data_IF_137640255423
#
_entry.id   IF_137640255423
#
_cell.length_a   1.000
_cell.length_b   1.000
_cell.length_c   1.000
_cell.angle_alpha   90.00
_cell.angle_beta   90.00
_cell.angle_gamma   90.00
#
_symmetry.space_group_name_H-M   'P 1'
#
loop_
_entity.id
_entity.type
_entity.pdbx_description
1 polymer ?
#
# COMPACT_ATOMS: atom_id res chain seq x y z
N UNK A 1 -13.84 -13.65 0.97
CA UNK A 1 -13.58 -14.78 1.10
C UNK A 1 -12.53 -15.05 0.61
N UNK A 2 -11.83 -14.59 -0.01
CA UNK A 2 -10.49 -15.04 -0.25
C UNK A 2 -9.10 -14.83 0.34
N UNK A 3 -7.86 -15.82 0.59
CA UNK A 3 -6.66 -15.12 1.25
C UNK A 3 -5.99 -13.37 0.46
N UNK A 4 -5.39 -12.99 0.88
CA UNK A 4 -4.36 -12.18 0.54
C UNK A 4 -3.06 -12.15 0.61
N UNK A 5 -2.07 -11.72 -0.48
CA UNK A 5 -0.95 -12.03 0.17
C UNK A 5 0.03 -10.80 -0.42
N UNK A 6 0.62 -9.75 0.36
CA UNK A 6 1.40 -8.64 0.10
C UNK A 6 2.62 -8.84 0.52
N UNK A 7 3.50 -8.87 -0.64
CA UNK A 7 5.23 -8.83 -0.88
C UNK A 7 5.67 -7.78 0.17
N UNK A 8 6.94 -7.89 0.22
CA UNK A 8 8.02 -7.24 0.90
C UNK A 8 8.49 -5.34 0.00
N UNK A 9 8.11 -5.41 -1.09
CA UNK A 9 8.64 -4.34 -1.90
C UNK A 9 6.94 -4.16 -2.60
N UNK A 10 6.26 -4.84 -2.02
CA UNK A 10 4.35 -3.78 -2.62
C UNK A 10 4.11 -2.54 -2.01
N UNK A 11 4.21 -1.42 -2.75
CA UNK A 11 3.55 -0.34 -2.17
C UNK A 11 2.36 -0.83 -1.16
N UNK A 12 2.51 -0.35 -0.38
CA UNK A 12 1.35 -1.02 0.31
C UNK A 12 0.32 0.11 0.55
N UNK A 13 -0.16 1.27 0.48
CA UNK A 13 -1.16 2.25 0.28
C UNK A 13 -2.23 1.02 -1.34
N UNK A 14 -1.03 1.06 -2.03
CA UNK A 14 -1.87 0.23 -2.91
C UNK A 14 -2.39 -1.02 -2.84
N UNK A 15 -1.95 -1.93 -2.01
CA UNK A 15 -2.88 -2.69 -1.79
C UNK A 15 -4.23 -3.26 -1.75
N UNK A 16 -4.78 -4.48 -2.05
CA UNK A 16 -6.12 -4.74 -2.28
C UNK A 16 -6.98 -4.03 -1.60
N UNK A 17 -8.10 -3.25 -1.94
CA UNK A 17 -9.44 -3.12 -1.48
C UNK A 17 -9.81 -3.31 -0.70
N UNK A 18 -9.63 -4.76 -0.29
CA UNK A 18 -10.69 -5.77 0.80
C UNK A 18 -9.97 -5.65 1.79
N UNK A 19 -8.43 -4.75 1.64
CA UNK A 19 -7.39 -4.92 3.24
C UNK A 19 -8.14 -3.13 3.71
N UNK A 20 -8.39 -3.11 5.13
CA UNK A 20 -8.98 -2.34 5.90
C UNK A 20 -8.02 -1.44 6.73
N UNK A 21 -7.44 -0.50 6.59
CA UNK A 21 -6.01 -0.09 7.48
C UNK A 21 -6.28 1.54 7.37
N UNK A 22 -5.22 1.99 7.98
CA UNK A 22 -5.41 3.35 7.53
C UNK A 22 -4.38 4.20 6.36
N UNK A 23 -4.78 4.27 5.04
CA UNK A 23 -4.12 4.17 4.03
C UNK A 23 -3.28 5.52 3.86
N UNK A 24 -3.43 6.35 4.52
CA UNK A 24 -2.89 7.59 4.45
C UNK A 24 -1.69 7.44 5.14
N UNK A 25 -1.64 6.54 6.52
CA UNK A 25 -0.33 6.18 6.87
C UNK A 25 0.92 5.42 5.97
N UNK A 26 0.24 4.58 4.69
CA UNK A 26 0.92 3.60 4.69
C UNK A 26 1.31 4.45 3.39
N UNK A 27 0.91 5.37 2.85
CA UNK A 27 1.26 6.36 1.30
C UNK A 27 3.34 6.40 1.48
N UNK A 28 3.72 5.97 0.59
CA UNK A 28 4.98 5.71 0.57
C UNK A 28 5.81 4.62 1.24
N UNK A 29 5.27 3.73 1.64
CA UNK A 29 5.51 2.68 2.46
C UNK A 29 5.52 1.34 2.00
N UNK A 30 6.48 0.40 2.61
CA UNK A 30 6.36 -0.98 2.08
C UNK A 30 6.75 -1.43 3.07
N UNK A 31 6.30 -2.81 3.31
CA UNK A 31 6.39 -4.17 4.93
C UNK A 31 7.91 -4.14 4.72
N UNK A 32 8.09 -4.12 5.76
CA UNK A 32 8.97 -4.40 7.00
C UNK A 32 9.78 -5.72 7.49
N UNK A 33 9.63 -6.30 6.27
CA UNK A 33 10.04 -7.76 6.12
C UNK A 33 11.21 -8.35 5.62
N UNK A 34 11.52 -9.22 5.63
CA UNK A 34 12.92 -9.66 4.69
C UNK A 34 12.37 -9.56 3.25
N UNK A 35 13.17 -9.17 2.39
CA UNK A 35 13.49 -9.15 0.90
C UNK A 35 12.84 -10.60 0.15
N UNK A 36 12.17 -10.43 -0.82
CA UNK A 36 11.07 -11.76 -1.04
C UNK A 36 9.80 -12.41 -0.58
N UNK A 37 10.15 -11.84 1.05
CA UNK A 37 8.83 -12.53 1.82
C UNK A 37 7.43 -12.16 1.45
N UNK A 38 6.54 -12.54 2.50
CA UNK A 38 5.11 -11.99 2.37
C UNK A 38 4.38 -11.91 3.42
N UNK A 39 3.76 -11.15 3.94
CA UNK A 39 2.22 -11.40 4.92
C UNK A 39 1.26 -11.67 4.33
N UNK A 40 0.79 -12.94 4.83
CA UNK A 40 -0.63 -13.12 4.31
C UNK A 40 -1.31 -12.86 5.22
N UNK A 41 -2.53 -12.81 4.94
CA UNK A 41 -3.97 -12.26 5.56
C UNK A 41 -5.30 -13.40 5.08
N UNK A 42 -5.94 -14.12 6.12
CA UNK A 42 -6.56 -14.89 6.08
C UNK A 42 -8.43 -14.22 5.97
N UNK A 43 -9.06 -14.56 5.10
CA UNK A 43 -10.63 -13.60 5.42
C UNK A 43 -10.75 -13.54 6.88
N UNK A 44 -11.05 -12.30 7.18
CA UNK A 44 -11.59 -11.71 8.43
C UNK A 44 -10.60 -11.58 9.23
N UNK A 45 -9.20 -11.94 9.13
CA UNK A 45 -7.98 -11.85 9.62
C UNK A 45 -7.73 -10.61 10.03
N UNK A 46 -7.27 -10.29 11.19
CA UNK A 46 -6.15 -8.97 11.74
C UNK A 46 -5.35 -9.12 11.88
N UNK A 47 -4.09 -8.26 11.68
CA UNK A 47 -3.22 -8.44 11.98
C UNK A 47 -2.59 -6.80 12.13
N UNK A 48 -1.54 -6.68 12.96
CA UNK A 48 -0.62 -5.55 12.76
C UNK A 48 0.38 -5.87 12.00
N UNK A 49 0.84 -5.15 11.24
CA UNK A 49 1.88 -4.94 10.41
C UNK A 49 3.02 -4.11 10.78
N UNK A 50 4.24 -3.84 10.21
CA UNK A 50 5.41 -2.47 10.25
C UNK A 50 5.66 -2.32 8.76
N UNK A 51 5.75 -1.30 8.72
CA UNK A 51 5.99 -0.37 7.56
C UNK A 51 7.32 0.45 7.58
N UNK A 52 7.88 0.64 6.47
CA UNK A 52 8.76 1.42 6.58
C UNK A 52 8.94 2.38 5.11
N UNK A 53 9.55 3.45 5.15
CA UNK A 53 9.70 4.17 3.69
C UNK A 53 10.05 3.46 2.87
N UNK A 54 9.76 3.77 1.45
CA UNK A 54 10.57 3.17 -0.03
C UNK A 54 12.03 3.86 0.41
N UNK A 55 12.84 3.26 -0.12
CA UNK A 55 14.25 3.67 0.08
C UNK A 55 14.63 4.35 -1.54
N UNK A 56 15.62 4.97 -1.97
CA UNK A 56 16.02 5.06 -3.01
C UNK A 56 15.28 6.27 -3.53
N UNK A 57 15.22 6.85 -4.90
CA UNK A 57 14.28 7.95 -5.25
C UNK A 57 12.83 8.03 -5.23
N UNK A 58 12.15 7.12 -4.00
CA UNK A 58 11.11 7.04 -3.80
C UNK A 58 9.80 7.23 -5.15
N UNK A 59 10.41 6.82 -6.49
CA UNK A 59 9.96 7.22 -7.39
C UNK A 59 8.77 5.78 -7.56
N UNK A 60 7.65 5.39 -7.77
CA UNK A 60 6.89 4.33 -7.28
C UNK A 60 5.42 4.61 -8.57
N UNK A 61 5.43 3.46 -9.41
CA UNK A 61 4.83 3.16 -10.67
C UNK A 61 4.30 2.22 -11.04
N UNK A 62 3.29 1.74 -11.27
CA UNK A 62 2.27 0.57 -11.60
C UNK A 62 1.38 0.54 -10.64
N UNK A 63 1.72 -0.75 -10.19
CA UNK A 63 0.71 -1.72 -9.03
C UNK A 63 -1.17 -1.54 -9.31
N UNK A 64 -1.00 -0.50 -8.70
CA UNK A 64 -3.21 -0.10 -8.88
C UNK A 64 -2.88 1.60 -9.68
N UNK A 65 -1.97 1.99 -10.23
CA UNK A 65 -1.89 3.33 -10.69
C UNK A 65 -2.90 3.79 -9.63
N UNK A 66 -2.11 4.05 -8.35
CA UNK A 66 -2.82 5.22 -7.48
C UNK A 66 -1.86 6.44 -7.41
N UNK A 67 -0.75 6.13 -7.26
CA UNK A 67 0.60 6.90 -6.78
C UNK A 67 1.41 7.18 -8.78
N UNK A 68 1.52 6.64 -9.03
CA UNK A 68 2.42 6.56 -10.44
C UNK A 68 3.41 7.80 -10.37
N UNK A 69 4.43 8.22 -9.38
CA UNK A 69 5.30 9.41 -9.13
C UNK A 69 5.81 9.27 -8.17
N UNK A 70 6.69 10.31 -7.82
CA UNK A 70 7.42 10.58 -6.61
C UNK A 70 6.53 10.63 -5.39
N UNK A 71 7.16 9.88 -4.58
CA UNK A 71 6.88 9.91 -3.30
C UNK A 71 6.87 11.90 -2.47
N UNK A 72 5.78 12.71 -2.71
CA UNK A 72 5.67 13.96 -2.22
C UNK A 72 4.45 13.98 -2.01
N UNK A 73 3.93 15.61 -1.34
CA UNK A 73 2.35 15.76 -0.70
C UNK A 73 1.89 16.42 -1.40
N UNK A 74 2.11 16.69 -2.85
CA UNK A 74 1.27 16.99 -3.53
C UNK A 74 0.62 15.80 -4.94
N UNK A 75 1.50 14.62 -4.92
CA UNK A 75 0.92 13.44 -5.46
C UNK A 75 0.50 12.61 -4.08
N UNK A 76 0.73 12.98 -3.04
CA UNK A 76 0.30 12.10 -1.96
C UNK A 76 -1.42 12.63 -2.00
N UNK A 77 -1.78 13.68 -2.03
CA UNK A 77 -2.94 14.40 -2.20
C UNK A 77 -3.58 14.14 -3.72
N UNK A 78 -3.26 13.56 -4.56
CA UNK A 78 -3.76 13.07 -5.58
C UNK A 78 -4.30 11.68 -5.45
N UNK A 79 -3.37 10.69 -4.91
CA UNK A 79 -2.92 9.55 -4.83
C UNK A 79 -4.38 9.36 -4.18
N UNK A 80 -4.70 10.01 -2.80
CA UNK A 80 -6.10 9.57 -1.69
C UNK A 80 -6.81 10.29 -2.54
N UNK A 81 -7.18 10.90 -3.50
CA UNK A 81 -8.85 11.39 -3.91
C UNK A 81 -8.40 10.22 -4.83
N UNK A 82 -7.48 9.67 -5.91
CA UNK A 82 -7.83 8.81 -6.73
C UNK A 82 -8.24 7.32 -6.14
N UNK A 83 -7.58 7.10 -4.87
CA UNK A 83 -7.63 6.02 -3.85
C UNK A 83 -9.60 5.77 -3.62
N UNK A 84 -9.41 7.13 -3.27
CA UNK A 84 -11.31 7.40 -2.51
C UNK A 84 -12.22 7.41 -3.83
N UNK A 85 -11.97 7.45 -4.96
CA UNK A 85 -12.11 7.58 -6.28
C UNK A 85 -12.71 5.98 -6.96
N UNK A 86 -11.47 5.27 -6.87
CA UNK A 86 -11.50 3.85 -6.93
C UNK A 86 -11.87 2.85 -5.76
N UNK A 87 -12.38 3.64 -4.62
CA UNK A 87 -12.89 2.48 -3.48
C UNK A 87 -12.06 1.97 -2.50
N UNK A 88 -10.46 2.26 -2.61
CA UNK A 88 -9.90 1.94 -1.90
C UNK A 88 -9.56 2.13 -0.43
N UNK A 89 -10.32 3.55 -0.26
CA UNK A 89 -10.67 4.35 1.18
C UNK A 89 -12.28 4.81 0.81
N UNK A 90 -12.82 4.16 1.54
CA UNK A 90 -14.00 4.02 2.14
C UNK A 90 -14.55 5.58 3.00
#
# INVERSE_FOLDING_TARGET
DRPIQVGSHFHFFETNKLLEFDRQKAYGKRLDIASGTSVRFEPGESKTVRLIDFGGSQRIYGFNDLNNGQINEDNKKRALEKAKAKGFIK
#
